data_IF_237841910297
#
_entry.id   IF_237841910297
#
_cell.length_a   1.000
_cell.length_b   1.000
_cell.length_c   1.000
_cell.angle_alpha   90.00
_cell.angle_beta   90.00
_cell.angle_gamma   90.00
#
_symmetry.space_group_name_H-M   'P 1'
#
loop_
_entity.id
_entity.type
_entity.pdbx_description
1 polymer ?
#
# COMPACT_ATOMS: atom_id res chain seq x y z
N UNK A 1 -6.38 11.52 9.16
CA UNK A 1 -7.39 10.52 8.21
C UNK A 1 -8.66 11.34 8.22
N UNK A 2 -9.56 11.28 6.97
CA UNK A 2 -11.21 11.81 7.45
C UNK A 2 -12.07 10.78 6.89
N UNK A 3 -12.96 9.90 7.37
CA UNK A 3 -14.09 9.29 7.00
C UNK A 3 -14.70 9.54 5.56
N UNK A 4 -14.95 9.20 5.00
CA UNK A 4 -15.99 9.03 4.15
C UNK A 4 -17.52 9.37 4.56
N UNK A 5 -17.80 8.83 5.52
CA UNK A 5 -19.02 8.70 5.76
C UNK A 5 -19.44 9.49 7.31
N UNK A 6 -18.45 9.69 7.80
CA UNK A 6 -18.98 11.27 9.17
C UNK A 6 -18.20 12.30 8.47
N UNK A 7 -16.88 12.17 7.72
CA UNK A 7 -16.18 13.27 7.34
C UNK A 7 -15.49 13.61 8.72
N UNK A 8 -15.34 12.38 10.21
CA UNK A 8 -14.45 12.86 10.90
C UNK A 8 -12.97 12.87 10.75
N UNK A 9 -12.79 13.73 11.19
CA UNK A 9 -10.92 13.69 11.42
C UNK A 9 -10.40 13.37 12.60
N UNK A 10 -9.38 11.89 12.49
CA UNK A 10 -9.06 11.26 13.14
C UNK A 10 -7.49 10.85 13.09
N UNK A 11 -6.81 10.85 13.88
CA UNK A 11 -5.55 10.26 13.73
C UNK A 11 -5.15 8.66 13.31
N UNK A 12 -4.52 8.23 12.73
CA UNK A 12 -4.36 7.13 12.16
C UNK A 12 -4.25 5.59 13.40
N UNK A 13 -3.63 5.82 14.39
CA UNK A 13 -3.30 5.68 15.65
C UNK A 13 -4.39 5.17 16.84
N UNK A 14 -5.81 5.79 15.97
CA UNK A 14 -6.78 6.07 17.05
C UNK A 14 -7.56 4.45 15.86
N UNK A 15 -7.54 4.04 15.12
CA UNK A 15 -8.10 3.12 14.49
C UNK A 15 -7.62 1.90 15.40
N UNK A 16 -9.33 1.34 16.42
CA UNK A 16 -8.81 0.44 17.28
C UNK A 16 -9.17 -1.05 16.47
N UNK A 17 -10.18 -1.01 15.69
CA UNK A 17 -9.84 -2.45 15.52
C UNK A 17 -9.68 -2.76 13.99
N UNK A 18 -8.71 -3.82 13.71
CA UNK A 18 -8.92 -3.97 12.52
C UNK A 18 -9.38 -5.88 12.14
N UNK A 19 -9.81 -5.80 10.91
CA UNK A 19 -10.76 -7.45 10.59
C UNK A 19 -9.89 -7.82 9.39
N UNK A 20 -10.00 -9.19 9.07
CA UNK A 20 -9.78 -9.66 7.67
C UNK A 20 -11.22 -9.44 6.85
N UNK A 21 -11.44 -8.52 6.30
CA UNK A 21 -12.76 -8.91 5.22
C UNK A 21 -12.77 -9.65 4.05
N UNK A 22 -13.34 -9.43 3.20
CA UNK A 22 -13.20 -10.31 1.81
C UNK A 22 -12.35 -9.67 0.95
N UNK A 23 -12.48 -8.23 0.95
CA UNK A 23 -11.61 -7.44 -0.25
C UNK A 23 -10.45 -6.81 1.05
N UNK A 24 -9.94 -7.51 1.71
CA UNK A 24 -8.44 -7.50 2.65
C UNK A 24 -8.71 -6.85 3.88
N UNK A 25 -7.54 -6.47 4.23
CA UNK A 25 -7.57 -5.92 5.50
C UNK A 25 -8.74 -4.44 6.05
N UNK A 26 -9.67 -4.49 6.87
CA UNK A 26 -10.38 -3.47 7.34
C UNK A 26 -10.31 -2.75 8.87
N UNK A 27 -10.76 -1.60 8.80
CA UNK A 27 -10.33 -0.97 9.64
C UNK A 27 -11.67 -0.08 10.20
N UNK A 28 -11.60 -0.23 11.57
CA UNK A 28 -12.94 0.73 12.07
C UNK A 28 -13.16 1.96 12.55
N UNK A 29 -13.68 2.87 11.72
CA UNK A 29 -13.84 4.48 12.66
C UNK A 29 -14.47 4.68 13.51
N UNK A 30 -13.43 5.35 14.95
CA UNK A 30 -13.45 5.17 15.89
C UNK A 30 -15.11 6.31 16.24
N UNK A 31 -15.29 7.46 15.58
CA UNK A 31 -16.50 7.70 15.40
C UNK A 31 -17.74 7.26 15.00
N UNK A 32 -17.79 6.78 13.79
CA UNK A 32 -19.33 6.39 13.42
C UNK A 32 -19.57 4.76 12.95
N UNK A 33 -18.15 4.27 14.07
CA UNK A 33 -18.09 3.01 13.79
C UNK A 33 -18.30 1.80 12.56
N UNK A 34 -18.08 2.47 11.04
CA UNK A 34 -18.05 2.24 9.69
C UNK A 34 -17.02 1.90 9.34
N UNK A 35 -16.81 0.20 8.69
CA UNK A 35 -16.06 -0.63 8.60
C UNK A 35 -14.83 0.67 7.13
N UNK A 36 -13.85 0.41 7.15
CA UNK A 36 -13.31 0.90 5.85
C UNK A 36 -12.19 0.54 5.48
N UNK A 37 -12.01 0.66 4.49
CA UNK A 37 -10.89 -0.41 3.64
C UNK A 37 -9.98 0.65 2.54
N UNK A 38 -8.43 0.68 2.72
CA UNK A 38 -7.98 1.20 1.52
C UNK A 38 -8.08 0.95 0.16
N UNK A 39 -8.34 1.73 -0.55
CA UNK A 39 -8.83 1.34 -2.14
C UNK A 39 -8.29 0.04 -2.43
N UNK A 40 -8.87 -1.35 -3.45
CA UNK A 40 -8.11 -2.42 -3.10
C UNK A 40 -7.08 -2.22 -4.43
N UNK A 41 -7.56 -1.53 -5.65
CA UNK A 41 -6.57 -0.96 -6.56
C UNK A 41 -5.49 -0.32 -6.64
N UNK A 42 -5.32 0.48 -5.06
CA UNK A 42 -4.33 1.41 -5.03
C UNK A 42 -3.18 0.23 -3.93
N UNK A 43 -4.00 -0.45 -3.51
CA UNK A 43 -3.25 -1.44 -2.69
C UNK A 43 -2.47 -2.33 -3.43
N UNK A 44 -2.79 -2.87 -4.56
CA UNK A 44 -2.50 -3.90 -5.35
C UNK A 44 -1.69 -3.31 -5.97
N UNK A 45 -1.51 -2.14 -6.44
CA UNK A 45 -0.39 -0.93 -7.08
C UNK A 45 0.78 -1.00 -6.15
N UNK A 46 0.37 -0.71 -4.75
CA UNK A 46 1.85 -0.33 -3.81
C UNK A 46 2.37 -2.02 -3.86
N UNK A 47 1.56 -3.21 -3.64
CA UNK A 47 2.13 -4.21 -3.51
C UNK A 47 3.21 -4.56 -5.12
N UNK A 48 2.76 -4.63 -5.83
CA UNK A 48 2.76 -4.74 -7.00
C UNK A 48 4.54 -3.97 -7.49
N UNK A 49 4.22 -2.52 -6.78
CA UNK A 49 5.72 -1.77 -6.48
C UNK A 49 6.87 -2.24 -5.52
N UNK A 50 6.19 -3.03 -4.35
CA UNK A 50 6.97 -3.29 -3.40
C UNK A 50 7.68 -5.01 -3.80
N UNK A 51 7.10 -5.78 -4.83
CA UNK A 51 7.36 -6.67 -5.48
C UNK A 51 8.31 -6.68 -6.42
N UNK A 52 8.29 -5.93 -7.33
CA UNK A 52 9.50 -5.21 -8.15
C UNK A 52 10.56 -4.84 -7.56
N UNK A 53 10.33 -3.70 -6.40
CA UNK A 53 11.91 -3.62 -5.74
C UNK A 53 12.15 -4.79 -5.32
N UNK A 54 11.46 -5.59 -4.27
CA UNK A 54 12.03 -6.91 -3.69
C UNK A 54 13.18 -7.75 -5.00
N UNK A 55 12.28 -8.12 -6.08
CA UNK A 55 12.69 -9.22 -7.14
C UNK A 55 14.09 -8.29 -7.64
N UNK A 56 14.03 -7.42 -8.31
CA UNK A 56 15.49 -6.82 -8.77
C UNK A 56 16.27 -6.50 -7.36
N UNK A 57 16.02 -6.35 -6.08
CA UNK A 57 16.79 -6.36 -5.15
C UNK A 57 17.65 -7.61 -4.86
N UNK A 58 16.74 -8.39 -4.84
CA UNK A 58 17.50 -10.41 -4.42
C UNK A 58 18.36 -10.17 -5.89
N UNK A 59 17.86 -9.74 -7.21
CA UNK A 59 18.80 -10.24 -8.26
C UNK A 59 19.90 -9.87 -8.39
N UNK A 60 19.97 -8.49 -7.94
CA UNK A 60 21.39 -7.63 -7.89
C UNK A 60 22.42 -8.29 -6.80
N UNK A 61 21.72 -8.76 -6.01
CA UNK A 61 22.96 -9.79 -5.12
C UNK A 61 23.41 -10.76 -5.89
N UNK A 62 22.61 -11.26 -6.82
CA UNK A 62 22.90 -12.72 -7.65
C UNK A 62 24.29 -12.42 -8.72
N UNK A 63 24.07 -11.51 -9.05
CA UNK A 63 24.51 -10.57 -10.89
C UNK A 63 25.93 -10.10 -10.32
N UNK A 64 26.82 -10.89 -10.78
CA UNK A 64 28.54 -10.44 -10.80
C UNK A 64 29.02 -8.85 -11.59
N UNK A 65 28.11 -9.03 -12.96
CA UNK A 65 28.24 -8.34 -13.73
C UNK A 65 27.59 -6.40 -13.55
N UNK A 66 28.71 -5.74 -14.05
CA UNK A 66 28.61 -4.32 -13.00
C UNK A 66 27.39 -3.67 -13.43
N UNK A 67 27.15 -4.35 -15.35
CA UNK A 67 26.43 -3.23 -16.29
C UNK A 67 24.63 -4.15 -15.80
N UNK A 68 24.65 -4.68 -15.75
CA UNK A 68 23.61 -5.86 -15.58
C UNK A 68 22.40 -5.67 -13.87
N UNK A 69 23.57 -5.11 -12.84
CA UNK A 69 23.50 -4.46 -11.74
C UNK A 69 23.32 -3.11 -11.67
N UNK A 70 23.51 -2.53 -12.65
CA UNK A 70 23.25 -1.02 -13.01
C UNK A 70 21.77 -1.05 -12.95
N UNK A 71 21.70 -1.65 -14.06
CA UNK A 71 19.99 -1.95 -14.64
C UNK A 71 18.72 -2.34 -13.22
N UNK A 72 19.17 -3.38 -12.77
CA UNK A 72 17.97 -4.00 -11.59
C UNK A 72 18.59 -2.93 -10.90
N UNK A 73 19.59 -2.36 -10.24
CA UNK A 73 19.55 -1.05 -9.11
C UNK A 73 18.60 0.22 -10.06
N UNK A 74 18.38 0.62 -11.14
CA UNK A 74 17.03 1.34 -11.49
C UNK A 74 16.05 0.70 -11.63
N UNK A 75 15.61 -0.80 -11.75
CA UNK A 75 14.26 -1.10 -11.92
C UNK A 75 13.87 -1.05 -10.51
N UNK A 76 15.16 -1.49 -9.44
CA UNK A 76 14.27 -1.24 -8.55
C UNK A 76 13.89 -0.23 -7.72
N UNK A 77 14.58 1.17 -7.96
CA UNK A 77 14.00 2.25 -8.15
C UNK A 77 13.04 2.82 -8.52
N UNK A 78 12.84 2.37 -10.13
CA UNK A 78 11.14 2.24 -10.75
C UNK A 78 10.39 1.60 -9.50
N UNK A 79 10.63 0.28 -9.10
CA UNK A 79 9.46 -0.70 -8.16
C UNK A 79 9.31 0.49 -7.20
N UNK A 80 9.78 1.38 -6.14
CA UNK A 80 10.21 2.27 -5.01
C UNK A 80 8.75 3.21 -5.39
N UNK A 81 9.45 3.86 -6.85
CA UNK A 81 8.59 4.67 -7.63
C UNK A 81 6.60 4.72 -7.04
N UNK A 82 7.26 2.94 -7.76
CA UNK A 82 5.58 2.77 -8.51
C UNK A 82 4.46 2.80 -6.76
N UNK A 83 5.94 2.04 -5.86
CA UNK A 83 5.10 1.93 -4.68
C UNK A 83 4.94 2.60 -3.85
N UNK A 84 5.26 3.91 -3.70
CA UNK A 84 5.40 5.51 -2.97
C UNK A 84 4.19 5.66 -3.92
N UNK A 85 3.91 6.00 -5.06
CA UNK A 85 2.69 6.44 -5.81
C UNK A 85 1.40 5.25 -5.31
N UNK A 86 1.14 4.25 -5.49
CA UNK A 86 0.48 3.40 -4.65
C UNK A 86 0.16 4.21 -3.16
N UNK A 87 1.07 4.07 -2.37
CA UNK A 87 0.74 4.97 -1.05
C UNK A 87 0.33 6.00 -1.26
N UNK A 88 0.51 7.32 -1.45
CA UNK A 88 0.55 8.64 -1.97
C UNK A 88 -1.27 9.22 -2.44
N UNK A 89 -1.31 7.69 -3.63
CA UNK A 89 -2.86 7.77 -4.07
C UNK A 89 -3.91 7.22 -3.34
N UNK A 90 -3.14 6.06 -2.32
CA UNK A 90 -4.33 5.33 -1.92
C UNK A 90 -5.70 6.04 -0.98
N UNK A 91 -6.71 5.76 -1.17
CA UNK A 91 -7.80 6.43 -0.53
C UNK A 91 -8.18 5.52 0.24
N UNK A 92 -8.94 5.93 1.52
CA UNK A 92 -9.75 5.14 2.70
C UNK A 92 -11.23 5.68 1.96
N UNK A 93 -12.10 4.05 1.43
CA UNK A 93 -13.03 4.16 1.20
C UNK A 93 -14.18 3.01 2.20
N UNK A 94 -15.33 3.37 2.06
CA UNK A 94 -16.16 2.64 3.05
C UNK A 94 -15.83 1.12 2.64
N UNK A 95 -15.65 0.09 3.68
CA UNK A 95 -16.23 -1.44 2.96
C UNK A 95 -17.59 -1.66 2.40
N UNK A 96 -17.71 -1.96 1.72
CA UNK A 96 -19.39 -2.42 1.10
C UNK A 96 -19.09 -4.24 1.60
N UNK A 97 -20.20 -4.67 2.21
CA UNK A 97 -20.16 -5.91 2.69
C UNK A 97 -20.69 -7.10 1.45
#
# INVERSE_FOLDING_TARGET
MECPRCKGIFARKALKQVRKGKHGVETQCPKCEQWLMFEPKMMMTKNIGLFILLVFSVANFFIDNTDYRLICSFLGFAGACIAFYGVFKSKLIAAQE
#
